data_IF_412012487553
#
_entry.id   IF_412012487553
#
_cell.length_a   1.000
_cell.length_b   1.000
_cell.length_c   1.000
_cell.angle_alpha   90.00
_cell.angle_beta   90.00
_cell.angle_gamma   90.00
#
_symmetry.space_group_name_H-M   'P 1'
#
loop_
_entity.id
_entity.type
_entity.pdbx_description
1 polymer ?
#
# COMPACT_ATOMS: atom_id res chain seq x y z
N UNK A 1 -7.01 -2.89 21.55
CA UNK A 1 -7.99 -1.90 22.20
C UNK A 1 -8.21 -0.95 20.32
N UNK A 2 -10.19 -0.73 20.68
CA UNK A 2 -10.16 -0.15 19.15
C UNK A 2 -10.42 1.00 18.97
N UNK A 3 -10.98 1.37 17.88
CA UNK A 3 -11.50 3.15 17.62
C UNK A 3 -12.35 3.50 18.67
N UNK A 4 -13.42 2.78 18.94
CA UNK A 4 -14.22 3.57 19.75
C UNK A 4 -13.53 3.28 21.80
N UNK A 5 -12.84 2.29 22.08
CA UNK A 5 -12.27 2.34 23.53
C UNK A 5 -10.98 3.74 23.93
N UNK A 6 -10.37 3.67 22.23
CA UNK A 6 -9.37 4.75 22.14
C UNK A 6 -10.13 6.31 22.64
N UNK A 7 -11.05 6.33 21.96
CA UNK A 7 -12.27 7.79 22.34
C UNK A 7 -12.31 7.74 23.45
N UNK A 8 -12.82 6.29 24.11
CA UNK A 8 -13.64 6.41 25.27
C UNK A 8 -12.31 6.82 26.43
N UNK A 9 -11.44 6.69 26.29
CA UNK A 9 -10.48 7.21 27.03
C UNK A 9 -10.38 8.70 27.72
N UNK A 10 -10.77 9.26 26.57
CA UNK A 10 -10.75 11.33 26.80
C UNK A 10 -12.19 11.08 28.02
N UNK A 11 -13.00 10.41 28.33
CA UNK A 11 -13.94 10.58 28.87
C UNK A 11 -13.89 9.71 30.19
N UNK A 12 -13.45 9.19 30.52
CA UNK A 12 -13.41 8.32 31.66
C UNK A 12 -12.93 8.92 33.03
N UNK A 13 -12.89 10.21 33.61
CA UNK A 13 -12.62 11.09 34.41
C UNK A 13 -13.74 12.21 33.84
N UNK A 14 -14.60 11.88 33.17
CA UNK A 14 -15.79 13.15 33.36
C UNK A 14 -16.79 13.01 34.44
N UNK A 15 -17.32 14.22 35.06
CA UNK A 15 -18.24 14.13 36.23
C UNK A 15 -19.04 14.85 35.77
N UNK A 16 -20.31 14.48 36.14
CA UNK A 16 -21.94 14.51 36.03
C UNK A 16 -22.46 15.29 37.09
N UNK A 17 -23.03 16.92 36.47
CA UNK A 17 -23.85 17.60 37.77
C UNK A 17 -25.34 17.32 37.34
N UNK A 18 -25.84 17.21 38.38
CA UNK A 18 -27.80 16.98 38.42
C UNK A 18 -28.48 18.50 38.15
N UNK A 19 -28.76 18.84 37.41
CA UNK A 19 -29.51 19.85 37.05
C UNK A 19 -31.32 19.18 37.60
N UNK A 20 -31.57 19.75 38.21
CA UNK A 20 -32.62 19.59 39.13
C UNK A 20 -34.19 19.77 38.58
N UNK A 21 -34.07 21.11 37.73
CA UNK A 21 -35.16 21.88 36.86
C UNK A 21 -34.94 21.87 35.97
N UNK A 22 -35.70 21.96 34.80
CA UNK A 22 -35.14 22.63 34.12
C UNK A 22 -35.08 24.11 33.36
N UNK A 23 -33.94 23.93 32.64
CA UNK A 23 -33.02 25.20 32.49
C UNK A 23 -33.19 25.73 31.26
N UNK A 24 -33.20 26.85 30.89
CA UNK A 24 -33.32 27.93 29.58
C UNK A 24 -32.27 28.58 29.43
N UNK A 25 -30.75 27.71 28.49
CA UNK A 25 -29.81 28.62 28.51
C UNK A 25 -29.49 29.39 28.00
N UNK A 26 -28.92 30.97 28.03
CA UNK A 26 -29.22 32.10 27.83
C UNK A 26 -27.82 32.46 26.19
N UNK A 27 -27.98 31.45 25.76
CA UNK A 27 -27.38 31.19 24.09
C UNK A 27 -28.89 31.47 23.05
N UNK A 28 -28.62 32.13 21.96
CA UNK A 28 -28.95 31.53 20.84
C UNK A 28 -29.63 30.42 20.76
N UNK A 29 -31.06 30.22 19.98
CA UNK A 29 -32.20 29.26 19.92
C UNK A 29 -32.31 28.76 21.81
N UNK A 30 -31.94 29.83 22.54
CA UNK A 30 -32.57 29.29 24.11
C UNK A 30 -32.77 27.84 24.12
N UNK A 31 -32.13 27.16 24.43
CA UNK A 31 -32.08 25.62 24.03
C UNK A 31 -32.61 25.21 26.24
N UNK A 32 -33.79 24.09 25.92
CA UNK A 32 -33.56 23.91 27.30
C UNK A 32 -33.28 22.33 27.51
N UNK A 33 -32.36 22.78 28.91
CA UNK A 33 -31.73 22.01 29.29
C UNK A 33 -32.86 21.16 30.28
N UNK A 34 -33.44 19.69 30.07
CA UNK A 34 -34.13 19.06 30.70
C UNK A 34 -33.49 18.89 32.16
N UNK A 35 -34.27 18.50 33.06
CA UNK A 35 -34.00 18.13 34.36
C UNK A 35 -33.40 16.85 34.29
N UNK A 36 -31.82 16.02 34.46
CA UNK A 36 -31.24 15.12 34.15
C UNK A 36 -29.75 15.51 34.62
N UNK A 37 -28.68 14.64 34.18
CA UNK A 37 -27.16 14.26 34.73
C UNK A 37 -26.35 14.79 33.16
N UNK A 38 -25.66 16.02 33.36
CA UNK A 38 -24.74 16.79 32.29
C UNK A 38 -23.10 16.83 32.64
N UNK A 39 -22.32 16.15 31.42
CA UNK A 39 -21.54 15.70 31.70
C UNK A 39 -20.46 16.93 31.93
N UNK A 40 -19.70 16.93 32.68
CA UNK A 40 -18.39 18.26 32.59
C UNK A 40 -17.22 17.48 32.32
N UNK A 41 -16.36 17.89 31.56
CA UNK A 41 -14.68 17.23 31.17
C UNK A 41 -14.24 17.42 31.95
N UNK A 42 -12.77 16.66 32.13
CA UNK A 42 -11.73 17.16 33.10
C UNK A 42 -10.96 18.32 33.56
N UNK A 43 -10.75 18.72 32.16
CA UNK A 43 -9.86 20.01 32.26
C UNK A 43 -10.90 21.66 33.13
N UNK A 44 -12.29 21.31 32.54
CA UNK A 44 -13.24 22.19 33.01
C UNK A 44 -13.44 22.08 34.22
N UNK A 45 -13.53 21.25 34.94
CA UNK A 45 -13.63 20.97 36.67
C UNK A 45 -12.91 21.95 37.42
N UNK A 46 -11.52 22.09 36.62
CA UNK A 46 -10.25 22.59 37.64
C UNK A 46 -10.94 23.75 37.78
N UNK A 47 -11.13 24.67 36.50
CA UNK A 47 -11.79 25.78 36.17
C UNK A 47 -13.19 26.23 37.20
N UNK A 48 -13.83 25.16 36.92
CA UNK A 48 -15.05 25.33 38.16
C UNK A 48 -15.11 25.15 39.45
N UNK A 49 -14.01 24.24 40.05
CA UNK A 49 -13.65 24.35 41.08
C UNK A 49 -13.04 26.05 41.42
N UNK A 50 -12.37 26.72 41.14
CA UNK A 50 -11.84 28.47 40.99
C UNK A 50 -12.67 29.01 41.36
N UNK A 51 -14.03 29.22 40.01
CA UNK A 51 -14.42 30.12 39.72
C UNK A 51 -16.08 30.41 40.76
N UNK A 52 -16.21 29.33 40.44
CA UNK A 52 -17.49 28.78 41.51
C UNK A 52 -18.84 28.79 40.88
N UNK A 53 -19.62 28.10 41.57
CA UNK A 53 -21.17 27.24 40.79
C UNK A 53 -21.95 28.57 40.59
N UNK A 54 -22.14 30.07 40.78
CA UNK A 54 -22.97 31.21 40.18
C UNK A 54 -23.03 31.06 38.91
N UNK A 55 -21.99 30.55 38.07
CA UNK A 55 -21.93 31.24 36.65
C UNK A 55 -21.86 29.44 36.35
N UNK A 56 -23.53 28.88 35.67
CA UNK A 56 -23.43 27.80 34.80
C UNK A 56 -22.55 28.01 34.04
N UNK A 57 -21.19 26.70 33.68
CA UNK A 57 -20.41 26.36 32.67
C UNK A 57 -20.94 26.03 31.48
N UNK A 58 -21.75 26.90 31.01
CA UNK A 58 -22.79 26.45 29.80
C UNK A 58 -21.88 25.62 28.52
N UNK A 59 -20.78 26.65 28.28
CA UNK A 59 -19.80 25.42 27.68
C UNK A 59 -19.23 24.86 27.44
N UNK A 60 -19.02 24.47 28.86
CA UNK A 60 -18.19 23.47 29.17
C UNK A 60 -19.38 21.98 29.35
N UNK A 61 -20.43 21.98 29.68
CA UNK A 61 -21.72 21.34 29.59
C UNK A 61 -21.88 20.63 28.04
N UNK A 62 -22.02 22.26 27.05
CA UNK A 62 -22.16 21.94 25.69
C UNK A 62 -20.86 20.98 25.05
N UNK A 63 -19.48 21.26 25.35
CA UNK A 63 -18.52 20.43 25.18
C UNK A 63 -18.45 18.73 25.67
N UNK A 64 -18.60 18.93 26.97
CA UNK A 64 -19.19 17.31 27.88
C UNK A 64 -19.90 16.69 26.74
N UNK A 65 -21.31 17.33 26.67
CA UNK A 65 -21.85 16.68 25.90
C UNK A 65 -21.63 16.25 24.13
N UNK A 66 -21.19 16.89 23.79
CA UNK A 66 -20.07 16.47 22.35
C UNK A 66 -18.98 15.37 22.55
N UNK A 67 -18.54 15.32 23.66
CA UNK A 67 -17.64 14.38 23.97
C UNK A 67 -18.58 12.94 24.18
N UNK A 68 -19.42 12.97 25.32
CA UNK A 68 -20.44 12.15 25.12
C UNK A 68 -20.93 10.95 23.80
N UNK A 69 -21.91 12.09 23.08
CA UNK A 69 -22.50 11.52 21.82
C UNK A 69 -21.47 10.80 21.03
N UNK A 70 -19.91 11.74 21.01
CA UNK A 70 -18.61 10.59 20.02
C UNK A 70 -18.12 9.56 20.74
N UNK A 71 -18.29 9.74 21.85
CA UNK A 71 -16.82 8.44 22.84
C UNK A 71 -17.75 7.63 23.12
N UNK A 72 -18.91 7.62 23.79
CA UNK A 72 -19.69 6.87 24.28
C UNK A 72 -21.33 7.12 23.91
N UNK A 73 -21.24 6.41 22.51
CA UNK A 73 -22.79 6.32 21.51
C UNK A 73 -23.72 5.76 22.35
N UNK A 74 -23.69 4.98 23.02
CA UNK A 74 -24.29 3.88 23.63
C UNK A 74 -25.20 4.43 25.06
N UNK A 75 -24.39 5.49 25.30
CA UNK A 75 -24.82 6.50 26.81
C UNK A 75 -26.31 6.75 27.18
N UNK A 76 -26.64 6.54 28.16
CA UNK A 76 -28.30 6.82 28.36
C UNK A 76 -28.77 8.09 27.51
N UNK A 77 -28.67 8.73 28.12
CA UNK A 77 -28.64 10.57 27.45
C UNK A 77 -28.31 10.93 26.13
N UNK A 78 -27.18 10.06 25.65
CA UNK A 78 -26.60 10.34 24.19
C UNK A 78 -27.58 11.20 22.74
N UNK A 79 -29.58 10.86 23.36
CA UNK A 79 -30.10 11.03 22.68
C UNK A 79 -30.64 12.01 22.75
N UNK A 80 -30.66 12.52 24.20
CA UNK A 80 -31.07 13.67 24.34
C UNK A 80 -30.13 14.63 24.09
N UNK A 81 -28.85 14.73 23.87
CA UNK A 81 -27.68 15.36 24.18
C UNK A 81 -27.51 15.75 22.90
N UNK A 82 -28.09 15.02 21.78
CA UNK A 82 -27.99 15.32 20.62
C UNK A 82 -28.86 16.28 20.11
N UNK A 83 -30.37 15.81 20.83
CA UNK A 83 -31.61 16.81 20.21
C UNK A 83 -31.13 18.14 20.87
N UNK A 84 -30.80 18.24 22.24
CA UNK A 84 -30.60 19.19 22.79
C UNK A 84 -28.91 20.26 22.02
N UNK A 85 -28.08 19.92 21.35
CA UNK A 85 -27.05 20.49 20.42
C UNK A 85 -27.46 20.97 19.36
N UNK A 86 -28.82 20.33 18.67
CA UNK A 86 -29.11 20.15 17.52
C UNK A 86 -30.05 21.66 17.59
N UNK A 87 -30.69 21.71 18.69
CA UNK A 87 -31.18 23.27 18.97
C UNK A 87 -30.54 24.50 18.79
N UNK A 88 -29.06 24.60 19.11
CA UNK A 88 -28.05 25.41 19.59
C UNK A 88 -28.06 26.60 18.17
N UNK A 89 -28.17 27.14 18.08
CA UNK A 89 -28.25 28.64 17.09
C UNK A 89 -26.20 28.43 16.68
N UNK A 90 -25.91 27.99 15.89
CA UNK A 90 -24.39 28.19 15.25
C UNK A 90 -23.30 27.66 15.76
N UNK A 91 -24.13 25.97 16.61
CA UNK A 91 -23.41 24.94 16.78
C UNK A 91 -22.34 24.24 15.99
N UNK A 92 -22.43 23.96 14.80
CA UNK A 92 -21.46 23.75 13.79
C UNK A 92 -20.55 24.60 13.83
N UNK A 93 -20.97 26.09 13.63
CA UNK A 93 -19.12 26.99 13.67
C UNK A 93 -18.47 26.33 14.44
N UNK A 94 -19.08 26.27 15.67
CA UNK A 94 -18.39 26.54 17.21
C UNK A 94 -17.61 24.89 17.25
N UNK A 95 -18.59 23.81 16.73
CA UNK A 95 -17.65 22.90 16.85
C UNK A 95 -16.56 22.84 15.59
N UNK A 96 -16.42 23.17 14.46
CA UNK A 96 -15.62 23.47 13.28
C UNK A 96 -14.57 24.79 13.81
N UNK A 97 -14.46 25.59 14.74
CA UNK A 97 -13.61 26.67 15.04
C UNK A 97 -13.15 25.15 15.91
N UNK A 98 -13.38 24.72 17.11
CA UNK A 98 -12.90 23.85 18.11
C UNK A 98 -12.25 23.23 17.03
N UNK A 99 -12.32 22.14 16.23
CA UNK A 99 -12.09 21.20 15.08
C UNK A 99 -10.49 22.23 14.66
N UNK A 100 -10.58 23.42 14.19
CA UNK A 100 -9.69 24.09 13.80
C UNK A 100 -8.82 24.31 14.83
N UNK A 101 -8.88 24.73 15.81
CA UNK A 101 -7.82 24.99 17.23
C UNK A 101 -7.28 23.87 17.29
N UNK A 102 -8.01 22.49 17.03
CA UNK A 102 -6.82 21.43 17.68
C UNK A 102 -5.87 20.57 16.82
N UNK A 103 -6.78 20.49 15.43
CA UNK A 103 -6.43 19.77 14.32
C UNK A 103 -4.93 19.49 14.07
N UNK A 104 -4.33 20.31 14.70
CA UNK A 104 -2.66 20.38 14.60
C UNK A 104 -1.86 19.65 16.37
N UNK A 105 -2.50 20.86 16.78
CA UNK A 105 -1.88 20.38 18.90
C UNK A 105 -2.13 19.73 19.06
N UNK A 106 -3.99 18.58 19.20
CA UNK A 106 -4.31 17.87 19.53
C UNK A 106 -5.53 16.99 18.64
N UNK A 107 -5.11 16.79 17.59
CA UNK A 107 -5.44 15.95 16.59
C UNK A 107 -7.01 14.37 17.09
N UNK A 108 -6.04 14.08 18.60
CA UNK A 108 -7.53 12.87 18.71
C UNK A 108 -8.75 13.60 18.93
N UNK A 109 -8.35 15.00 19.98
CA UNK A 109 -9.70 15.92 20.05
C UNK A 109 -10.21 16.05 19.36
N UNK A 110 -9.32 16.73 18.03
CA UNK A 110 -9.84 17.06 16.68
C UNK A 110 -11.14 16.24 15.92
N UNK A 111 -10.47 15.07 16.26
CA UNK A 111 -11.54 13.90 15.82
C UNK A 111 -12.65 13.74 16.51
N UNK A 112 -12.34 13.80 17.62
CA UNK A 112 -13.40 13.62 18.46
C UNK A 112 -14.99 14.69 18.25
N UNK A 113 -14.46 15.89 17.95
CA UNK A 113 -15.49 16.76 17.50
C UNK A 113 -16.22 16.91 16.68
N UNK A 114 -15.04 16.63 15.26
CA UNK A 114 -15.34 15.57 14.14
C UNK A 114 -16.28 14.60 14.04
N UNK A 115 -16.27 13.68 15.00
CA UNK A 115 -17.15 12.68 15.27
C UNK A 115 -18.78 13.01 15.64
N UNK A 116 -18.86 14.18 16.76
CA UNK A 116 -19.88 14.96 17.14
C UNK A 116 -20.06 15.63 16.60
N UNK A 117 -19.77 16.12 15.57
CA UNK A 117 -20.67 17.10 14.24
C UNK A 117 -20.80 16.07 13.47
N UNK A 118 -20.80 15.38 12.84
CA UNK A 118 -21.38 14.30 11.80
C UNK A 118 -22.42 13.63 12.49
N UNK A 119 -22.48 13.34 14.04
CA UNK A 119 -24.13 13.14 14.51
C UNK A 119 -25.24 13.93 14.53
N UNK A 120 -24.24 14.82 14.88
CA UNK A 120 -25.40 16.34 14.82
C UNK A 120 -26.09 16.48 13.76
N UNK A 121 -24.95 16.65 12.48
CA UNK A 121 -25.60 17.19 11.04
C UNK A 121 -24.49 16.58 10.12
N UNK A 122 -24.82 15.15 9.57
CA UNK A 122 -23.89 14.04 8.92
C UNK A 122 -23.85 14.22 7.24
N UNK A 123 -22.98 15.69 7.23
CA UNK A 123 -23.24 16.16 6.09
C UNK A 123 -21.64 15.56 4.96
N UNK A 124 -21.76 15.41 4.18
CA UNK A 124 -20.62 14.56 2.78
C UNK A 124 -19.60 15.37 3.08
N UNK A 125 -19.45 16.34 3.49
CA UNK A 125 -17.95 17.75 3.99
C UNK A 125 -17.72 17.10 5.42
N UNK A 126 -18.40 16.67 6.55
CA UNK A 126 -18.07 16.65 7.67
C UNK A 126 -17.66 15.55 7.75
N UNK A 127 -18.04 14.51 6.88
CA UNK A 127 -17.45 12.93 7.24
C UNK A 127 -16.50 12.71 6.60
N UNK A 128 -15.95 13.29 5.70
CA UNK A 128 -14.72 13.51 4.88
C UNK A 128 -13.75 14.20 5.64
N UNK A 129 -14.46 15.83 6.12
CA UNK A 129 -13.36 16.00 6.97
C UNK A 129 -12.92 15.06 8.43
N UNK A 130 -13.52 14.47 8.73
CA UNK A 130 -13.34 13.07 9.87
C UNK A 130 -12.47 12.23 9.65
N UNK A 131 -12.43 11.74 8.24
CA UNK A 131 -11.77 10.58 7.62
C UNK A 131 -10.35 11.40 7.64
N UNK A 132 -10.23 12.22 7.14
CA UNK A 132 -8.71 13.70 6.62
C UNK A 132 -8.07 13.31 8.06
N UNK A 133 -8.75 14.03 9.16
CA UNK A 133 -8.53 13.86 11.14
C UNK A 133 -7.70 12.79 11.28
N UNK A 134 -8.83 11.47 10.65
CA UNK A 134 -8.46 10.10 11.23
C UNK A 134 -6.75 9.47 10.59
N UNK A 135 -6.71 10.02 8.85
CA UNK A 135 -5.48 9.49 8.47
C UNK A 135 -4.39 10.74 8.88
N UNK A 136 -4.57 11.41 9.69
CA UNK A 136 -3.78 12.55 9.89
C UNK A 136 -3.20 11.87 11.58
N UNK A 137 -4.31 11.59 12.35
CA UNK A 137 -3.96 10.76 13.49
C UNK A 137 -3.26 9.40 13.04
N UNK A 138 -3.45 9.10 12.37
CA UNK A 138 -3.00 7.46 11.72
C UNK A 138 -1.14 7.73 11.84
N UNK A 139 -1.08 8.97 10.90
CA UNK A 139 0.24 9.02 10.80
C UNK A 139 1.19 9.69 11.87
N UNK A 140 0.58 10.23 12.78
CA UNK A 140 1.57 10.69 13.87
C UNK A 140 1.09 9.76 14.74
N UNK A 141 0.62 8.37 15.16
CA UNK A 141 0.28 7.32 15.73
C UNK A 141 0.39 6.26 15.25
N UNK A 142 0.38 5.47 14.34
CA UNK A 142 0.61 4.01 13.19
C UNK A 142 -0.28 3.18 14.16
N UNK A 143 -0.90 3.49 14.59
CA UNK A 143 -2.17 2.44 14.97
C UNK A 143 -2.88 1.70 14.27
N UNK A 144 -2.88 0.20 14.15
CA UNK A 144 -3.30 -0.02 13.31
C UNK A 144 -5.40 -0.26 13.27
N UNK A 145 -5.93 -0.02 14.28
CA UNK A 145 -7.39 0.35 14.54
C UNK A 145 -7.64 1.13 14.00
N UNK A 146 -7.06 2.12 13.86
CA UNK A 146 -7.26 3.90 12.98
C UNK A 146 -7.07 3.53 11.38
N UNK A 147 -6.54 2.27 11.01
CA UNK A 147 -6.41 2.36 9.22
C UNK A 147 -7.93 1.33 9.32
N UNK A 148 -8.15 0.51 10.11
CA UNK A 148 -9.72 0.36 9.85
C UNK A 148 -10.79 1.24 10.24
N UNK A 149 -10.95 1.75 11.20
CA UNK A 149 -11.85 3.21 11.07
C UNK A 149 -12.06 4.39 9.72
N UNK A 150 -10.80 4.22 8.99
CA UNK A 150 -10.55 4.98 8.01
C UNK A 150 -11.50 4.16 6.97
N UNK A 151 -11.13 2.98 6.52
CA UNK A 151 -11.86 2.01 5.30
C UNK A 151 -13.24 1.99 6.31
N UNK A 152 -13.57 2.10 7.13
CA UNK A 152 -14.91 1.57 7.51
C UNK A 152 -15.83 3.05 7.18
N UNK A 153 -14.97 3.87 7.73
CA UNK A 153 -15.41 5.43 7.60
C UNK A 153 -15.72 5.80 5.91
N UNK A 154 -14.84 5.33 5.15
CA UNK A 154 -15.06 5.59 3.54
C UNK A 154 -16.05 4.91 3.09
N UNK A 155 -15.95 3.23 3.55
CA UNK A 155 -17.43 2.78 2.99
C UNK A 155 -18.47 3.07 3.19
N UNK A 156 -18.54 3.71 4.64
CA UNK A 156 -20.01 4.33 5.04
C UNK A 156 -20.19 5.58 4.30
N UNK A 157 -19.40 6.36 4.05
CA UNK A 157 -19.35 7.83 3.00
C UNK A 157 -19.30 7.48 1.74
N UNK A 158 -19.41 6.22 1.10
CA UNK A 158 -19.62 6.17 0.29
C UNK A 158 -21.51 5.32 -0.23
N UNK A 159 -21.83 4.51 0.82
CA UNK A 159 -23.11 4.27 0.79
C UNK A 159 -24.21 5.87 1.03
N UNK A 160 -23.71 6.16 2.12
CA UNK A 160 -24.21 8.01 2.37
C UNK A 160 -24.90 8.67 0.83
N UNK A 161 -23.60 8.59 0.28
CA UNK A 161 -23.19 9.40 -1.01
C UNK A 161 -22.60 8.84 -2.13
N UNK A 162 -23.40 7.98 -3.11
CA UNK A 162 -22.71 6.99 -4.19
C UNK A 162 -22.51 7.95 -5.29
N UNK A 163 -22.60 8.71 -5.34
CA UNK A 163 -22.09 10.14 -6.49
C UNK A 163 -20.49 10.74 -5.95
N UNK A 164 -19.91 10.60 -4.64
CA UNK A 164 -19.32 11.07 -4.53
C UNK A 164 -17.58 10.10 -4.02
N UNK A 165 -17.23 10.01 -5.76
CA UNK A 165 -16.16 9.44 -5.75
C UNK A 165 -14.65 9.62 -5.01
N UNK A 166 -14.87 10.60 -4.33
CA UNK A 166 -13.32 10.61 -3.41
C UNK A 166 -13.48 9.26 -2.40
N UNK A 167 -14.46 9.03 -1.78
CA UNK A 167 -14.31 7.94 -0.99
C UNK A 167 -13.95 6.42 -1.59
N UNK A 168 -14.44 6.33 -3.09
CA UNK A 168 -13.70 4.88 -3.59
C UNK A 168 -12.05 5.43 -4.29
N UNK A 169 -12.18 6.90 -4.41
CA UNK A 169 -10.24 7.14 -4.52
C UNK A 169 -9.47 6.74 -3.14
N UNK A 170 -9.84 7.04 -2.54
CA UNK A 170 -8.90 6.23 -1.45
C UNK A 170 -8.99 5.48 -0.75
N UNK A 171 -10.23 4.22 -1.08
CA UNK A 171 -10.59 2.99 -0.84
C UNK A 171 -9.35 2.28 -2.24
N UNK A 172 -9.37 3.12 -3.25
CA UNK A 172 -8.62 2.70 -4.40
C UNK A 172 -6.82 2.60 -4.09
N UNK A 173 -6.49 3.51 -3.38
CA UNK A 173 -5.30 3.80 -3.10
C UNK A 173 -4.63 3.02 -1.81
N UNK A 174 -6.04 2.49 -0.96
CA UNK A 174 -5.58 1.73 -0.10
C UNK A 174 -5.38 0.83 -0.52
N UNK A 175 -6.53 -0.18 -1.33
CA UNK A 175 -5.82 -1.74 -1.62
C UNK A 175 -4.55 -2.08 -2.54
N UNK A 176 -4.26 -0.95 -3.41
CA UNK A 176 -3.00 -0.77 -4.69
C UNK A 176 -2.02 -2.18 -4.06
N UNK A 177 -1.57 -1.88 -2.90
CA UNK A 177 -0.89 -2.93 -2.49
C UNK A 177 -1.02 -4.22 -1.95
N UNK A 178 -2.87 -4.23 -1.29
CA UNK A 178 -3.12 -5.64 -1.02
C UNK A 178 -4.03 -6.24 -1.64
N UNK A 179 -4.74 -5.63 -2.84
CA UNK A 179 -5.75 -6.04 -3.54
C UNK A 179 -5.78 -5.53 -4.92
N UNK A 180 -4.87 -5.53 -5.79
CA UNK A 180 -5.21 -4.64 -6.95
C UNK A 180 -6.58 -4.86 -7.70
N UNK A 181 -7.09 -6.21 -7.83
CA UNK A 181 -8.35 -6.18 -8.35
C UNK A 181 -9.11 -5.50 -7.39
N UNK A 182 -9.62 -5.34 -6.59
CA UNK A 182 -10.62 -4.42 -5.56
C UNK A 182 -10.03 -2.73 -6.12
N UNK A 183 -8.91 -2.60 -5.91
CA UNK A 183 -7.97 -1.20 -6.00
C UNK A 183 -8.50 -0.51 -7.62
N UNK A 184 -9.03 -1.53 -8.69
CA UNK A 184 -9.28 -1.03 -10.19
C UNK A 184 -10.88 -0.81 -10.37
N UNK A 185 -11.41 -1.86 -9.55
CA UNK A 185 -12.91 -1.34 -9.23
C UNK A 185 -13.14 -0.18 -8.75
N UNK A 186 -12.58 0.25 -7.92
CA UNK A 186 -12.47 1.39 -7.36
C UNK A 186 -12.30 2.71 -8.18
N UNK A 187 -10.95 2.45 -8.44
CA UNK A 187 -10.44 3.83 -9.43
C UNK A 187 -11.03 4.11 -10.79
N UNK A 188 -11.57 2.51 -11.01
CA UNK A 188 -12.48 2.89 -12.17
C UNK A 188 -14.61 3.96 -12.12
N UNK A 189 -14.74 3.83 -10.69
CA UNK A 189 -15.70 4.24 -10.41
C UNK A 189 -15.24 5.95 -10.24
N UNK A 190 -13.68 6.28 -10.02
CA UNK A 190 -13.22 7.59 -9.63
C UNK A 190 -13.68 8.39 -11.32
N UNK A 191 -13.22 7.59 -12.51
CA UNK A 191 -13.39 7.82 -14.30
C UNK A 191 -14.58 8.93 -14.22
N UNK A 192 -15.67 8.75 -13.44
CA UNK A 192 -16.71 9.81 -13.59
C UNK A 192 -17.00 10.96 -13.03
N UNK A 193 -16.37 11.49 -11.89
CA UNK A 193 -16.09 12.50 -11.09
C UNK A 193 -14.98 13.18 -11.86
N UNK A 194 -14.97 14.81 -12.47
CA UNK A 194 -13.95 15.25 -12.51
C UNK A 194 -12.99 15.40 -11.46
N UNK A 195 -13.42 15.42 -10.18
CA UNK A 195 -12.59 15.90 -9.12
C UNK A 195 -11.79 14.68 -8.53
N UNK A 196 -12.15 13.50 -9.52
CA UNK A 196 -10.56 12.15 -9.11
C UNK A 196 -10.33 11.58 -10.29
N UNK A 197 -11.39 11.56 -12.05
CA UNK A 197 -10.63 10.99 -12.49
C UNK A 197 -9.23 11.38 -13.13
N UNK A 198 -8.48 12.41 -13.09
CA UNK A 198 -7.26 12.46 -13.93
C UNK A 198 -6.37 11.89 -12.89
N UNK A 199 -6.33 11.72 -11.76
CA UNK A 199 -5.43 10.99 -10.64
C UNK A 199 -5.50 9.06 -10.70
N UNK A 200 -7.05 9.27 -10.51
CA UNK A 200 -7.82 7.79 -10.73
C UNK A 200 -6.97 6.99 -12.25
N UNK A 201 -7.01 7.99 -13.29
CA UNK A 201 -6.59 7.06 -14.61
C UNK A 201 -4.79 7.40 -14.52
N UNK A 202 -4.05 8.00 -13.70
CA UNK A 202 -2.61 7.95 -13.81
C UNK A 202 -2.66 6.33 -13.23
N UNK A 203 -3.18 6.09 -11.82
CA UNK A 203 -3.47 5.04 -11.15
C UNK A 203 -3.32 3.64 -11.63
N UNK A 204 -4.82 3.81 -12.59
CA UNK A 204 -5.14 3.36 -13.49
C UNK A 204 -3.83 2.14 -14.24
N UNK A 205 -3.47 3.54 -15.31
CA UNK A 205 -2.44 3.04 -16.39
C UNK A 205 -1.01 2.94 -15.47
N UNK A 206 -0.94 3.03 -14.38
CA UNK A 206 0.42 2.03 -13.47
C UNK A 206 -0.19 1.13 -13.05
N UNK A 207 -1.33 0.99 -12.70
CA UNK A 207 -1.63 -0.55 -12.45
C UNK A 207 -1.72 -1.81 -13.88
N UNK A 208 -2.10 -1.00 -15.14
CA UNK A 208 -1.82 -1.59 -16.57
C UNK A 208 -0.32 -1.91 -16.74
N UNK A 209 0.14 -0.74 -16.40
CA UNK A 209 2.06 -1.02 -16.89
C UNK A 209 2.51 -2.53 -16.15
N UNK A 210 2.46 -2.66 -14.97
CA UNK A 210 2.33 -3.80 -14.16
C UNK A 210 2.06 -4.78 -14.55
N UNK A 211 1.10 -4.99 -14.98
CA UNK A 211 -0.02 -6.34 -15.40
C UNK A 211 1.07 -6.59 -16.34
N UNK A 212 0.88 -5.92 -16.88
CA UNK A 212 1.37 -5.82 -18.53
C UNK A 212 2.93 -6.53 -18.52
N UNK A 213 3.69 -6.30 -17.61
CA UNK A 213 5.42 -6.38 -17.62
C UNK A 213 5.09 -7.64 -16.98
N UNK A 214 4.32 -8.17 -15.82
CA UNK A 214 3.93 -9.33 -15.69
C UNK A 214 3.82 -10.84 -16.06
N UNK A 215 2.39 -10.28 -17.36
CA UNK A 215 2.17 -11.02 -18.60
C UNK A 215 3.74 -11.17 -19.71
N UNK A 216 4.28 -10.14 -19.88
CA UNK A 216 5.94 -10.44 -20.42
C UNK A 216 6.87 -11.43 -19.72
N UNK A 217 6.84 -11.33 -18.52
CA UNK A 217 7.73 -12.14 -17.87
C UNK A 217 7.21 -13.09 -17.90
N UNK A 218 6.12 -14.07 -18.00
CA UNK A 218 5.34 -15.17 -18.15
C UNK A 218 5.28 -15.48 -19.99
N UNK A 219 5.22 -14.56 -20.39
CA UNK A 219 5.62 -15.14 -22.24
C UNK A 219 6.73 -15.42 -22.48
N UNK A 220 8.12 -15.03 -21.62
CA UNK A 220 9.39 -15.40 -21.96
C UNK A 220 9.30 -16.90 -20.72
N UNK A 221 8.31 -16.74 -19.80
CA UNK A 221 8.99 -18.54 -19.04
C UNK A 221 8.31 -19.43 -20.14
N UNK A 222 7.38 -18.65 -21.03
CA UNK A 222 6.79 -19.91 -21.65
C UNK A 222 7.32 -20.48 -23.28
N UNK A 223 8.70 -19.51 -22.86
CA UNK A 223 9.27 -19.53 -24.47
C UNK A 223 9.22 -18.57 -25.85
N UNK A 224 7.20 -18.22 -25.25
CA UNK A 224 7.20 -16.77 -26.39
C UNK A 224 8.14 -16.40 -26.44
N UNK A 225 9.50 -15.62 -26.92
CA UNK A 225 10.22 -14.81 -26.51
C UNK A 225 9.60 -13.24 -27.49
N UNK A 226 9.58 -14.06 -29.08
CA UNK A 226 8.71 -12.37 -29.96
C UNK A 226 7.67 -11.89 -29.37
N UNK A 227 6.33 -12.60 -28.70
CA UNK A 227 5.07 -11.89 -28.18
C UNK A 227 5.52 -10.79 -26.61
N UNK A 228 6.26 -11.77 -25.72
CA UNK A 228 7.24 -11.07 -24.58
C UNK A 228 7.81 -9.44 -25.32
N UNK A 229 8.65 -9.50 -26.89
CA UNK A 229 9.56 -8.64 -26.64
C UNK A 229 8.21 -7.19 -27.03
N UNK A 230 7.33 -7.75 -27.99
CA UNK A 230 6.23 -6.87 -27.61
C UNK A 230 5.77 -5.88 -26.71
N UNK A 231 5.97 -6.19 -25.64
CA UNK A 231 5.81 -5.66 -24.49
C UNK A 231 6.67 -4.96 -23.63
N UNK A 232 7.76 -5.94 -23.37
CA UNK A 232 9.18 -5.62 -22.96
C UNK A 232 9.54 -4.57 -23.70
N UNK A 233 9.92 -4.40 -25.29
CA UNK A 233 10.50 -3.19 -25.49
C UNK A 233 9.73 -1.56 -25.52
N UNK A 234 8.17 -1.13 -25.52
CA UNK A 234 7.96 -0.08 -25.15
C UNK A 234 7.93 -0.37 -23.60
N UNK A 235 8.04 -0.93 -22.75
CA UNK A 235 8.10 -1.18 -21.44
C UNK A 235 9.36 -0.47 -20.47
N UNK A 236 10.47 -0.97 -21.26
CA UNK A 236 11.92 -0.43 -21.02
C UNK A 236 11.96 0.82 -21.10
N UNK A 237 11.58 1.54 -22.37
CA UNK A 237 11.40 2.78 -22.64
C UNK A 237 10.98 3.90 -21.66
N UNK A 238 9.58 3.37 -21.36
CA UNK A 238 9.23 4.22 -20.19
C UNK A 238 9.44 3.90 -18.78
N UNK A 239 10.50 3.02 -18.82
CA UNK A 239 10.96 2.73 -17.27
C UNK A 239 12.39 1.66 -17.18
N UNK A 240 13.36 2.73 -17.44
CA UNK A 240 14.75 2.38 -18.24
C UNK A 240 15.45 2.33 -16.44
N UNK A 241 14.73 2.25 -15.57
CA UNK A 241 15.51 1.69 -14.37
C UNK A 241 15.39 0.60 -13.75
N UNK A 242 13.82 0.20 -14.39
CA UNK A 242 13.63 -1.43 -14.43
C UNK A 242 14.54 -2.61 -15.07
N UNK A 243 15.66 -2.61 -14.05
CA UNK A 243 16.79 -3.53 -14.77
C UNK A 243 16.30 -5.42 -15.16
N UNK A 244 15.70 -5.17 -14.56
CA UNK A 244 14.82 -6.79 -14.71
C UNK A 244 14.15 -6.93 -16.11
N UNK A 245 13.91 -6.05 -16.58
CA UNK A 245 12.72 -5.97 -18.04
C UNK A 245 13.81 -5.99 -19.29
N UNK A 246 15.24 -5.23 -18.97
CA UNK A 246 15.77 -5.20 -19.59
C UNK A 246 16.39 -6.88 -20.13
N UNK A 247 16.74 -7.81 -18.69
CA UNK A 247 17.01 -8.92 -18.70
C UNK A 247 16.40 -10.02 -19.26
N UNK A 248 15.11 -9.58 -19.09
CA UNK A 248 13.80 -10.72 -20.04
C UNK A 248 13.87 -10.27 -21.30
N UNK A 249 13.82 -9.35 -21.24
CA UNK A 249 14.25 -8.43 -22.97
C UNK A 249 15.13 -9.75 -23.37
N UNK A 250 16.65 -9.68 -23.43
CA UNK A 250 17.82 -10.44 -23.27
C UNK A 250 17.86 -11.91 -23.61
N UNK A 251 16.97 -12.74 -22.63
CA UNK A 251 16.16 -13.81 -22.29
C UNK A 251 15.35 -14.01 -23.80
N UNK A 252 14.18 -13.12 -23.65
CA UNK A 252 13.40 -13.32 -25.14
C UNK A 252 14.39 -13.30 -26.01
N UNK A 253 15.17 -12.63 -26.72
CA UNK A 253 16.01 -12.38 -27.49
C UNK A 253 17.10 -13.75 -28.25
N UNK A 254 17.78 -14.06 -26.95
CA UNK A 254 18.12 -15.54 -27.00
C UNK A 254 17.26 -16.55 -27.62
N UNK A 255 15.70 -16.32 -27.05
CA UNK A 255 14.68 -17.90 -27.38
C UNK A 255 14.52 -17.46 -28.88
N UNK A 256 14.90 -16.51 -29.23
CA UNK A 256 14.27 -16.03 -30.87
C UNK A 256 15.50 -16.20 -31.52
N UNK A 257 16.52 -16.87 -30.72
CA UNK A 257 18.11 -17.03 -31.80
C UNK A 257 18.41 -15.48 -32.29
N UNK A 258 18.35 -14.52 -31.64
CA UNK A 258 18.83 -13.21 -32.20
C UNK A 258 20.34 -12.77 -30.29
N UNK A 259 21.26 -13.64 -30.39
CA UNK A 259 21.90 -13.74 -30.16
C UNK A 259 22.80 -12.43 -29.35
N UNK A 260 23.16 -11.81 -30.80
CA UNK A 260 23.69 -9.89 -30.97
C UNK A 260 23.08 -9.42 -30.11
N UNK A 261 21.77 -9.21 -30.39
CA UNK A 261 20.35 -8.26 -29.11
C UNK A 261 20.59 -8.68 -28.27
N UNK A 262 20.44 -9.93 -27.89
CA UNK A 262 20.64 -10.42 -26.32
C UNK A 262 21.92 -9.58 -25.49
N UNK A 263 23.18 -10.27 -26.02
CA UNK A 263 24.18 -9.72 -25.70
C UNK A 263 24.50 -8.08 -25.27
N UNK A 264 23.80 -7.25 -26.31
CA UNK A 264 23.70 -5.85 -26.51
C UNK A 264 22.83 -5.33 -25.21
N UNK A 265 21.75 -5.54 -24.73
CA UNK A 265 20.86 -5.77 -23.61
C UNK A 265 21.98 -6.13 -22.08
N UNK A 266 22.67 -7.72 -22.44
CA UNK A 266 23.30 -8.19 -20.94
C UNK A 266 24.34 -7.08 -20.91
N UNK A 267 25.64 -6.62 -22.06
CA UNK A 267 26.26 -5.87 -21.85
C UNK A 267 25.96 -4.52 -21.10
N UNK A 268 24.94 -3.93 -21.69
CA UNK A 268 23.85 -2.87 -20.95
C UNK A 268 23.98 -3.26 -19.48
N UNK A 269 23.40 -3.81 -19.43
CA UNK A 269 22.99 -3.97 -17.66
C UNK A 269 24.36 -4.00 -17.23
N UNK A 270 25.97 -4.76 -17.52
CA UNK A 270 26.56 -5.02 -16.70
C UNK A 270 27.17 -3.37 -16.42
N UNK A 271 27.08 -2.33 -17.24
CA UNK A 271 27.54 -1.17 -17.26
C UNK A 271 26.48 -0.43 -16.20
N UNK A 272 25.83 -0.80 -15.40
CA UNK A 272 24.39 0.12 -14.89
C UNK A 272 24.41 -0.55 -13.73
N UNK A 273 25.12 -1.90 -13.23
CA UNK A 273 24.99 -2.32 -12.36
C UNK A 273 24.58 -3.09 -11.96
N UNK A 274 24.10 -4.38 -13.41
CA UNK A 274 23.10 -5.09 -13.26
C UNK A 274 24.17 -6.70 -12.82
N UNK A 275 25.26 -6.49 -12.27
CA UNK A 275 26.04 -7.57 -11.66
C UNK A 275 25.12 -9.04 -11.10
N UNK A 276 24.62 -10.18 -11.62
CA UNK A 276 24.18 -11.29 -11.25
C UNK A 276 24.22 -12.48 -11.58
N UNK A 277 24.32 -13.78 -10.95
CA UNK A 277 23.95 -14.82 -11.40
C UNK A 277 23.62 -15.14 -12.96
N UNK A 278 22.63 -14.57 -13.01
CA UNK A 278 21.68 -14.85 -13.93
C UNK A 278 22.15 -13.90 -15.77
N UNK A 279 22.26 -12.71 -15.10
CA UNK A 279 23.06 -12.11 -16.68
C UNK A 279 24.57 -12.70 -16.92
N UNK A 280 25.38 -13.25 -16.08
CA UNK A 280 26.31 -14.13 -16.42
C UNK A 280 26.73 -15.18 -17.30
N UNK A 281 25.26 -16.13 -16.50
CA UNK A 281 25.26 -17.14 -17.22
C UNK A 281 24.34 -17.23 -18.11
N UNK A 282 23.15 -16.05 -18.53
CA UNK A 282 22.83 -15.63 -20.26
C UNK A 282 24.10 -14.94 -21.27
N UNK A 283 24.68 -14.29 -20.27
CA UNK A 283 25.84 -13.63 -21.30
C UNK A 283 26.52 -14.96 -21.59
N UNK A 284 27.05 -15.69 -21.42
CA UNK A 284 27.87 -16.98 -21.21
C UNK A 284 26.84 -18.11 -22.19
N UNK A 285 25.81 -18.49 -22.36
CA UNK A 285 24.96 -19.03 -23.15
C UNK A 285 24.42 -18.12 -24.54
N UNK A 286 24.56 -17.01 -24.28
CA UNK A 286 24.65 -16.34 -26.06
C UNK A 286 26.34 -16.41 -26.79
N UNK A 287 26.83 -16.28 -26.14
CA UNK A 287 28.35 -16.59 -26.15
C UNK A 287 28.58 -17.67 -27.29
N UNK A 288 27.94 -18.95 -26.04
CA UNK A 288 28.56 -20.08 -26.55
C UNK A 288 27.97 -20.62 -27.68
N UNK A 289 26.87 -19.92 -28.01
CA UNK A 289 25.56 -20.11 -29.35
C UNK A 289 26.05 -19.68 -30.37
N UNK A 290 27.14 -18.60 -29.85
CA UNK A 290 27.56 -17.58 -31.35
C UNK A 290 29.14 -18.36 -31.18
N UNK A 291 29.79 -19.56 -30.74
CA UNK A 291 30.76 -20.23 -30.72
C UNK A 291 31.47 -19.84 -30.32
N UNK A 292 31.83 -18.62 -29.22
CA UNK A 292 32.87 -17.92 -28.59
C UNK A 292 32.82 -19.52 -27.18
N UNK A 293 33.12 -20.05 -27.11
CA UNK A 293 33.26 -20.96 -26.18
C UNK A 293 34.32 -20.59 -24.84
N UNK A 294 35.45 -19.77 -25.29
CA UNK A 294 36.64 -19.26 -24.40
C UNK A 294 36.00 -18.16 -23.56
N UNK A 295 34.73 -17.20 -24.17
CA UNK A 295 34.23 -16.02 -23.68
C UNK A 295 33.68 -16.54 -23.04
N UNK A 296 32.29 -17.31 -23.27
CA UNK A 296 31.02 -17.74 -22.30
C UNK A 296 31.81 -19.16 -21.10
N UNK A 297 33.40 -19.57 -21.32
CA UNK A 297 33.78 -19.87 -19.70
C UNK A 297 34.09 -19.06 -19.13
N UNK A 298 34.44 -17.49 -19.23
CA UNK A 298 34.75 -16.24 -18.61
C UNK A 298 33.73 -16.09 -17.95
N UNK A 299 32.70 -15.49 -18.51
CA UNK A 299 31.50 -15.35 -17.97
C UNK A 299 30.73 -16.71 -16.95
N UNK A 300 30.74 -18.05 -17.67
CA UNK A 300 30.21 -18.51 -16.01
C UNK A 300 31.07 -18.87 -15.74
N UNK A 301 32.72 -18.84 -15.47
CA UNK A 301 33.04 -18.72 -14.24
C UNK A 301 33.33 -17.55 -13.11
N UNK A 302 32.47 -16.20 -13.74
CA UNK A 302 31.80 -15.29 -13.03
C UNK A 302 30.98 -15.97 -12.63
N UNK A 303 29.85 -16.65 -12.97
CA UNK A 303 28.61 -17.04 -12.35
C UNK A 303 28.87 -17.90 -10.80
N UNK A 304 29.91 -18.69 -11.39
CA UNK A 304 30.08 -19.91 -10.22
C UNK A 304 31.03 -19.25 -9.29
N UNK A 305 31.64 -17.83 -9.36
CA UNK A 305 31.86 -17.33 -7.87
C UNK A 305 30.83 -16.63 -7.01
N UNK A 306 29.43 -16.76 -7.78
CA UNK A 306 28.90 -16.51 -6.92
C UNK A 306 27.89 -17.45 -6.19
N UNK A 307 27.82 -18.41 -7.56
CA UNK A 307 26.93 -20.03 -7.27
C UNK A 307 27.92 -21.22 -6.78
N UNK A 308 28.89 -21.24 -6.21
CA UNK A 308 30.22 -22.51 -7.40
C UNK A 308 29.30 -23.40 -7.19
N UNK A 309 28.22 -23.81 -7.16
CA UNK A 309 28.40 -25.62 -6.95
C UNK A 309 26.27 -25.74 -7.81
N UNK A 310 26.67 -24.36 -8.47
CA UNK A 310 25.20 -24.35 -9.49
C UNK A 310 25.66 -25.64 -10.88
N UNK A 311 25.08 -26.96 -10.86
CA UNK A 311 25.37 -28.20 -11.54
C UNK A 311 24.62 -27.85 -12.98
N UNK A 312 23.88 -26.64 -13.33
CA UNK A 312 23.79 -26.83 -14.59
C UNK A 312 24.71 -25.72 -15.14
N UNK A 313 25.28 -24.43 -14.95
CA UNK A 313 26.40 -24.08 -15.17
C UNK A 313 27.45 -24.56 -15.20
N UNK A 314 28.14 -25.75 -14.43
CA UNK A 314 28.94 -26.54 -14.32
C UNK A 314 28.36 -27.75 -16.08
N UNK A 315 27.27 -28.02 -15.66
CA UNK A 315 27.34 -28.80 -17.07
C UNK A 315 27.31 -28.09 -18.31
N UNK A 316 27.48 -26.57 -18.50
CA UNK A 316 27.37 -25.97 -19.53
C UNK A 316 28.76 -25.29 -19.82
N UNK A 317 29.44 -25.55 -18.70
CA UNK A 317 30.92 -25.25 -18.71
C UNK A 317 31.62 -26.73 -19.22
N UNK A 318 31.06 -27.64 -19.42
CA UNK A 318 31.65 -28.98 -19.75
C UNK A 318 31.07 -29.06 -21.21
N UNK A 319 30.19 -28.75 -21.68
CA UNK A 319 29.55 -28.26 -22.91
C UNK A 319 30.77 -27.24 -23.90
N UNK A 320 30.95 -26.22 -23.15
CA UNK A 320 31.96 -25.20 -23.21
C UNK A 320 33.20 -26.25 -24.00
N UNK A 321 34.08 -27.09 -22.88
CA UNK A 321 35.28 -27.59 -23.60
C UNK A 321 34.97 -28.21 -23.70
N UNK A 322 33.92 -28.93 -24.25
CA UNK A 322 33.66 -30.66 -25.28
C UNK A 322 33.82 -29.34 -26.51
N UNK A 323 33.22 -28.39 -27.07
CA UNK A 323 33.35 -28.00 -28.22
C UNK A 323 34.70 -27.10 -28.95
N UNK A 324 35.68 -27.15 -27.69
CA UNK A 324 37.23 -26.58 -27.63
C UNK A 324 37.97 -27.85 -27.78
N UNK A 325 37.47 -29.03 -28.13
CA UNK A 325 38.33 -30.01 -27.79
C UNK A 325 38.89 -30.73 -26.63
N UNK A 326 38.80 -30.40 -25.68
CA UNK A 326 39.39 -30.45 -24.46
C UNK A 326 38.34 -31.34 -23.51
N UNK A 327 38.51 -32.39 -24.24
CA UNK A 327 37.83 -33.69 -23.38
C UNK A 327 38.14 -34.20 -22.37
N UNK A 328 39.13 -34.12 -21.59
CA UNK A 328 39.24 -34.45 -20.23
C UNK A 328 38.63 -33.45 -19.15
N UNK A 329 38.77 -32.29 -19.75
CA UNK A 329 38.34 -30.86 -18.68
C UNK A 329 36.59 -31.02 -18.56
N UNK A 330 36.08 -31.87 -20.39
CA UNK A 330 34.84 -31.51 -20.42
C UNK A 330 34.04 -32.89 -19.35
N UNK A 331 34.65 -33.73 -19.64
CA UNK A 331 34.70 -35.38 -18.97
C UNK A 331 34.51 -34.80 -17.12
N UNK A 332 35.13 -34.15 -16.73
CA UNK A 332 35.80 -33.35 -15.41
C UNK A 332 34.34 -32.98 -14.86
N UNK A 333 34.07 -31.69 -15.78
CA UNK A 333 32.55 -30.49 -15.53
C UNK A 333 31.36 -31.99 -15.33
N UNK A 334 31.25 -32.55 -16.39
CA UNK A 334 29.97 -33.45 -16.37
C UNK A 334 29.83 -34.43 -15.10
N UNK A 335 30.87 -34.76 -14.31
CA UNK A 335 30.99 -36.05 -13.50
C UNK A 335 30.71 -34.89 -12.56
N UNK A 336 31.39 -33.51 -12.08
CA UNK A 336 31.07 -33.17 -10.95
C UNK A 336 29.37 -32.52 -11.14
N UNK A 337 29.10 -32.18 -12.18
CA UNK A 337 27.85 -31.73 -12.27
C UNK A 337 26.69 -32.76 -11.74
N UNK A 338 26.94 -34.39 -12.32
CA UNK A 338 26.05 -35.16 -12.42
C UNK A 338 25.84 -35.60 -10.98
N UNK A 339 27.29 -35.41 -9.76
CA UNK A 339 27.53 -35.78 -8.29
C UNK A 339 26.44 -34.51 -7.81
N UNK A 340 26.78 -33.22 -8.44
CA UNK A 340 25.80 -31.90 -7.53
C UNK A 340 24.48 -31.90 -8.05
N UNK A 341 24.10 -32.63 -9.04
CA UNK A 341 22.52 -32.93 -9.38
C UNK A 341 22.39 -34.38 -9.70
N UNK A 342 22.33 -35.18 -9.42
CA UNK A 342 22.30 -37.20 -9.72
C UNK A 342 21.09 -37.25 -10.27
N UNK A 343 19.70 -36.29 -10.15
CA UNK A 343 18.47 -36.07 -11.18
C UNK A 343 18.64 -35.83 -12.50
N UNK A 344 19.71 -34.86 -12.62
CA UNK A 344 19.65 -34.24 -14.26
C UNK A 344 20.43 -35.23 -14.89
N UNK A 345 19.83 -35.81 -16.41
CA UNK A 345 20.03 -36.66 -17.42
C UNK A 345 21.01 -35.88 -17.96
N UNK A 346 20.87 -35.06 -18.00
CA UNK A 346 21.90 -34.37 -19.53
C UNK A 346 23.43 -34.33 -19.78
N UNK A 347 23.80 -34.33 -18.03
CA UNK A 347 25.24 -34.49 -18.42
C UNK A 347 25.66 -36.27 -18.40
N UNK A 348 24.97 -36.75 -18.03
CA UNK A 348 24.92 -38.82 -18.31
C UNK A 348 25.40 -38.76 -19.48
N UNK A 349 24.02 -38.46 -20.32
CA UNK A 349 24.28 -38.41 -21.78
C UNK A 349 25.32 -37.90 -22.36
N UNK A 350 26.09 -37.06 -22.10
CA UNK A 350 27.37 -36.22 -22.28
C UNK A 350 28.42 -37.40 -21.86
N UNK A 351 28.36 -37.49 -20.88
CA UNK A 351 29.38 -38.43 -20.55
C UNK A 351 29.19 -40.17 -21.24
N UNK A 352 27.82 -40.16 -21.67
CA UNK A 352 28.21 -41.50 -22.26
C UNK A 352 28.24 -41.53 -24.02
N UNK A 353 28.37 -39.99 -24.46
CA UNK A 353 28.70 -39.70 -25.65
C UNK A 353 30.28 -39.72 -25.77
N UNK A 354 30.94 -39.31 -24.80
CA UNK A 354 31.97 -39.31 -24.34
C UNK A 354 33.26 -40.33 -24.30
N UNK A 355 32.37 -41.74 -24.04
CA UNK A 355 32.58 -42.56 -23.87
C UNK A 355 33.09 -43.70 -25.32
N UNK A 356 32.23 -43.11 -26.44
CA UNK A 356 31.75 -43.61 -27.61
C UNK A 356 33.10 -42.51 -28.71
N UNK A 357 33.53 -41.69 -27.55
CA UNK A 357 34.77 -41.18 -28.93
C UNK A 357 35.99 -41.44 -28.31
N UNK A 358 36.16 -42.16 -28.05
CA UNK A 358 37.58 -43.09 -27.27
C UNK A 358 37.37 -44.40 -27.82
#
# INVERSE_FOLDING_TARGET
MDFQSYLKTEIEKSVFIEISKDLTLNIKGNPILKRGDYPLLPEDIVTFAKEGIENLPTLAIIKGMLYMIACDPDFKYSKDYKNILSLIEGIENYIIMEIEKNKETNTKKAVILATALIKINPKKEFQYNRILLIMKLYDKTNLQFLEDEIVASLERLKEDFPKYSVADFHLGEYYLNKDMDKAKIYLRRCLEDPATSEEASILLEKIKNVEEYDKAVDLVKEGQGLEALKILIPYIEDNPERLDAQYYAAVAYRQIENHHKALMYLNELLTIGGERLEVYSEIALNLAALGDFEGALVYFKKALKIMPDDAGIICNIGVCHLNLGEIEEARRAFELSTRLNPKDEIPKIWLERLKNLI
#
